data_IF_603511243706
#
_entry.id   IF_603511243706
#
_cell.length_a   1.000
_cell.length_b   1.000
_cell.length_c   1.000
_cell.angle_alpha   90.00
_cell.angle_beta   90.00
_cell.angle_gamma   90.00
#
_symmetry.space_group_name_H-M   'P 1'
#
loop_
_entity.id
_entity.type
_entity.pdbx_description
1 polymer ?
#
# COMPACT_ATOMS: atom_id res chain seq x y z
N UNK A 1 22.75 -4.12 -13.03
CA UNK A 1 22.19 -2.83 -13.04
C UNK A 1 22.27 -2.68 -11.71
N UNK A 2 23.63 -1.53 -11.33
CA UNK A 2 23.20 -0.74 -9.97
C UNK A 2 22.20 0.10 -9.77
N UNK A 3 21.90 -0.68 -8.64
CA UNK A 3 20.60 -0.45 -7.98
C UNK A 3 20.79 1.33 -7.17
N UNK A 4 19.59 2.05 -7.75
CA UNK A 4 19.75 3.52 -6.86
C UNK A 4 19.97 3.28 -5.30
N UNK A 5 20.96 3.88 -5.05
CA UNK A 5 21.31 3.93 -3.51
C UNK A 5 19.94 4.90 -3.04
N UNK A 6 18.77 4.87 -2.80
CA UNK A 6 17.85 5.56 -2.23
C UNK A 6 17.94 6.36 -1.22
N UNK A 7 18.86 6.01 -0.10
CA UNK A 7 19.37 6.36 1.38
C UNK A 7 20.24 7.71 1.26
N UNK A 8 20.97 7.97 0.28
CA UNK A 8 21.99 8.70 -0.90
C UNK A 8 21.14 9.64 -1.20
N UNK A 9 19.98 10.02 -1.35
CA UNK A 9 19.07 10.92 -1.95
C UNK A 9 19.32 12.21 -1.08
N UNK A 10 19.25 13.02 -1.93
CA UNK A 10 18.94 14.63 -1.35
C UNK A 10 17.38 14.44 -0.15
N UNK A 11 17.31 14.54 0.83
CA UNK A 11 15.81 14.48 1.65
C UNK A 11 14.67 15.01 1.62
N UNK A 12 14.59 15.92 0.48
CA UNK A 12 13.34 16.15 -0.16
C UNK A 12 12.82 14.42 -0.89
N UNK A 13 13.76 14.86 -1.80
CA UNK A 13 13.77 13.29 -2.91
C UNK A 13 13.18 12.31 -2.11
N UNK A 14 13.82 11.65 -0.90
CA UNK A 14 13.77 10.74 -0.16
C UNK A 14 12.53 10.90 0.48
N UNK A 15 12.00 11.82 0.98
CA UNK A 15 10.58 11.81 0.87
C UNK A 15 9.31 11.80 0.50
N UNK A 16 9.49 12.07 -0.86
CA UNK A 16 8.92 12.00 -1.73
C UNK A 16 8.78 10.64 -1.58
N UNK A 17 9.87 10.20 -1.93
CA UNK A 17 9.65 8.78 -2.88
C UNK A 17 9.03 7.69 -1.40
N UNK A 18 9.35 8.08 -0.20
CA UNK A 18 8.77 7.60 1.32
C UNK A 18 7.52 7.43 0.83
N UNK A 19 6.75 8.55 0.81
CA UNK A 19 5.26 9.09 0.71
C UNK A 19 5.14 7.94 -0.29
N UNK A 20 5.73 8.29 -1.62
CA UNK A 20 5.04 7.65 -2.50
C UNK A 20 4.58 5.64 -2.44
N UNK A 21 5.59 5.95 -1.71
CA UNK A 21 5.86 4.19 -1.06
C UNK A 21 4.37 3.49 -0.12
N UNK A 22 4.44 4.61 0.81
CA UNK A 22 3.15 4.07 1.78
C UNK A 22 1.85 4.41 0.69
N UNK A 23 2.22 5.79 0.02
CA UNK A 23 0.13 5.76 -0.55
C UNK A 23 0.41 3.90 -1.86
N UNK A 24 1.47 3.97 -2.23
CA UNK A 24 0.83 2.44 -3.25
C UNK A 24 0.61 1.00 -1.91
N UNK A 25 1.61 1.42 -1.23
CA UNK A 25 1.34 0.21 0.32
C UNK A 25 -0.55 0.24 0.28
N UNK A 26 -1.04 1.40 0.44
CA UNK A 26 -2.88 1.31 0.77
C UNK A 26 -3.83 1.46 -0.54
N UNK A 27 -2.67 1.12 -1.69
CA UNK A 27 -3.59 1.18 -2.95
C UNK A 27 -3.95 2.47 -3.59
N UNK A 28 -2.64 3.40 -3.26
CA UNK A 28 -3.36 4.86 -3.82
C UNK A 28 -2.26 4.59 -4.56
N UNK A 29 -2.47 5.17 -6.06
CA UNK A 29 -1.22 4.76 -7.20
C UNK A 29 -0.78 6.15 -7.47
N UNK A 30 -1.43 7.44 -7.37
CA UNK A 30 -1.17 8.38 -7.66
C UNK A 30 -0.92 9.51 -6.41
N UNK A 31 -0.41 10.23 -6.00
CA UNK A 31 -0.14 11.47 -5.15
C UNK A 31 0.12 13.04 -5.81
N UNK A 32 -0.72 14.19 -4.99
CA UNK A 32 -0.38 15.51 -5.07
C UNK A 32 0.27 15.34 -4.50
N UNK A 33 1.44 16.48 -5.22
CA UNK A 33 2.60 17.38 -4.56
C UNK A 33 2.33 18.38 -4.57
N UNK A 34 2.59 19.58 -3.65
CA UNK A 34 2.29 21.37 -4.07
C UNK A 34 3.70 21.21 -4.53
N UNK A 35 3.47 22.14 -5.89
CA UNK A 35 4.35 22.91 -6.74
C UNK A 35 5.45 23.14 -6.27
N UNK A 36 5.80 23.08 -5.13
CA UNK A 36 7.40 23.63 -4.62
C UNK A 36 7.90 22.51 -3.81
N UNK A 37 7.15 21.41 -4.15
CA UNK A 37 8.36 19.87 -4.83
C UNK A 37 9.01 19.84 -6.06
N UNK A 38 8.50 20.42 -6.78
CA UNK A 38 8.77 20.65 -8.77
C UNK A 38 9.98 20.03 -9.30
N UNK A 39 11.17 21.14 -8.37
CA UNK A 39 12.51 21.15 -8.66
C UNK A 39 12.96 19.25 -8.48
N UNK A 40 12.69 18.73 -7.04
CA UNK A 40 13.02 17.40 -6.22
C UNK A 40 11.78 16.09 -7.44
N UNK A 41 10.79 16.42 -7.71
CA UNK A 41 9.92 15.49 -8.38
C UNK A 41 10.85 15.22 -10.07
N UNK A 42 10.94 16.50 -10.58
CA UNK A 42 11.59 16.63 -11.90
C UNK A 42 13.06 15.58 -11.56
N UNK A 43 13.93 16.07 -10.85
CA UNK A 43 15.13 15.07 -10.30
C UNK A 43 14.88 13.40 -10.42
N UNK A 44 13.77 13.03 -9.74
CA UNK A 44 12.94 11.42 -9.27
C UNK A 44 12.37 10.92 -10.98
N UNK A 45 11.79 11.73 -11.56
CA UNK A 45 11.59 11.87 -13.13
C UNK A 45 12.65 11.12 -14.23
N UNK A 46 13.32 12.03 -14.09
CA UNK A 46 14.92 12.06 -14.65
C UNK A 46 15.69 10.85 -13.99
N UNK A 47 15.44 10.57 -12.67
CA UNK A 47 16.31 9.48 -12.58
C UNK A 47 15.62 8.29 -12.62
N UNK A 48 14.15 8.23 -13.30
CA UNK A 48 13.29 7.29 -13.84
C UNK A 48 12.53 6.39 -12.88
N UNK A 49 12.39 7.15 -11.28
CA UNK A 49 11.60 6.49 -10.26
C UNK A 49 10.00 7.02 -10.24
N UNK A 50 9.91 8.02 -10.75
CA UNK A 50 8.70 8.36 -10.63
C UNK A 50 8.30 9.17 -12.12
N UNK A 51 7.10 8.67 -12.37
CA UNK A 51 6.07 9.53 -13.67
C UNK A 51 5.08 10.65 -12.86
N UNK A 52 5.61 12.02 -13.75
CA UNK A 52 4.67 13.30 -13.13
C UNK A 52 3.73 13.46 -14.43
N UNK A 53 2.75 13.62 -13.61
CA UNK A 53 1.33 14.47 -14.12
C UNK A 53 0.73 15.75 -13.89
N UNK A 54 0.06 16.54 -14.45
CA UNK A 54 -0.05 17.62 -14.44
C UNK A 54 -1.17 17.82 -13.06
N UNK A 55 -1.66 18.07 -11.82
CA UNK A 55 -2.65 18.37 -11.11
C UNK A 55 -3.97 18.71 -11.37
N UNK A 56 -4.55 18.27 -10.91
CA UNK A 56 -6.24 18.48 -11.21
C UNK A 56 -6.52 19.91 -10.39
N UNK A 57 -5.57 20.26 -9.31
CA UNK A 57 -5.44 21.13 -8.74
C UNK A 57 -4.45 22.78 -8.84
N UNK A 58 -5.33 23.55 -9.20
CA UNK A 58 -3.68 24.57 -8.71
C UNK A 58 -2.57 24.79 -8.25
N UNK A 59 -1.46 25.00 -8.63
CA UNK A 59 0.23 25.19 -8.03
C UNK A 59 -0.20 23.10 -8.01
N UNK A 60 0.05 22.26 -8.21
CA UNK A 60 0.07 21.06 -7.38
C UNK A 60 0.17 20.16 -8.68
N UNK A 61 1.27 18.80 -8.81
CA UNK A 61 2.04 18.42 -9.30
C UNK A 61 1.41 16.86 -8.77
N UNK A 62 1.08 15.82 -9.88
CA UNK A 62 0.63 14.55 -9.77
C UNK A 62 1.57 13.79 -9.81
N UNK A 63 2.53 12.62 -9.15
CA UNK A 63 3.31 11.88 -9.40
C UNK A 63 2.96 10.62 -9.15
N UNK A 64 3.76 9.29 -9.21
CA UNK A 64 3.26 8.01 -9.34
C UNK A 64 4.86 7.23 -9.09
N UNK A 65 4.84 6.46 -8.44
CA UNK A 65 6.03 5.44 -9.04
C UNK A 65 5.80 4.60 -10.56
N UNK A 66 7.10 4.99 -11.09
CA UNK A 66 7.39 3.34 -12.13
C UNK A 66 8.12 1.79 -11.40
N UNK A 67 7.67 1.33 -12.29
CA UNK A 67 8.48 -0.18 -11.65
C UNK A 67 9.64 0.20 -11.34
N UNK A 68 10.66 0.80 -11.90
CA UNK A 68 11.78 0.87 -10.93
C UNK A 68 11.60 1.44 -9.79
N UNK A 69 10.78 2.48 -9.31
CA UNK A 69 10.61 3.38 -8.38
C UNK A 69 10.23 2.31 -7.32
N UNK A 70 9.21 1.83 -7.49
CA UNK A 70 8.88 0.65 -6.77
C UNK A 70 9.72 -0.33 -6.14
N UNK A 71 10.19 -0.82 -7.41
CA UNK A 71 11.61 -1.55 -6.85
C UNK A 71 12.59 -1.51 -6.00
N UNK A 72 13.19 -0.10 -6.20
CA UNK A 72 13.92 0.98 -5.36
C UNK A 72 13.06 1.42 -3.64
N UNK A 73 11.93 1.38 -3.32
CA UNK A 73 11.53 1.56 -2.09
C UNK A 73 10.10 0.53 -1.63
N UNK A 74 9.74 -0.31 -2.26
CA UNK A 74 8.97 -1.32 -1.76
C UNK A 74 9.42 -2.65 -1.41
N UNK A 75 10.05 -2.62 -0.38
CA UNK A 75 10.50 -3.95 0.11
C UNK A 75 9.54 -4.96 0.44
N UNK A 76 9.52 -6.15 -0.50
CA UNK A 76 8.36 -7.09 0.16
C UNK A 76 8.80 -7.49 1.47
N UNK A 77 9.84 -7.22 2.28
CA UNK A 77 9.86 -7.37 3.94
C UNK A 77 8.78 -6.73 4.45
N UNK A 78 7.98 -4.84 3.77
CA UNK A 78 7.66 -4.56 4.27
C UNK A 78 6.30 -5.11 5.60
N UNK A 79 6.20 -5.27 6.45
CA UNK A 79 5.23 -5.81 7.61
C UNK A 79 4.51 -4.04 7.88
N UNK A 80 3.15 -4.11 7.47
CA UNK A 80 2.46 -2.93 8.04
C UNK A 80 2.49 -2.75 9.75
N UNK A 81 2.76 -2.23 11.00
CA UNK A 81 2.89 -1.90 12.17
C UNK A 81 1.24 -2.39 12.74
N UNK A 82 0.44 -2.91 11.82
CA UNK A 82 -0.52 -3.62 12.50
C UNK A 82 -1.19 -4.77 11.66
N UNK A 83 0.07 -4.92 10.95
CA UNK A 83 -0.38 -7.06 10.30
C UNK A 83 -0.78 -6.39 9.29
N UNK A 84 -1.79 -5.64 8.94
CA UNK A 84 -2.07 -5.66 7.60
C UNK A 84 -3.75 -6.78 7.26
N UNK A 85 -3.83 -7.03 6.05
CA UNK A 85 -4.13 -8.28 5.55
C UNK A 85 -4.09 -9.62 6.71
N UNK A 86 -3.23 -9.64 7.28
CA UNK A 86 -2.48 -10.89 8.11
C UNK A 86 -3.47 -10.70 9.37
N UNK A 87 -3.10 -9.59 9.66
CA UNK A 87 -4.50 -9.48 10.74
C UNK A 87 -5.96 -9.58 10.79
N UNK A 88 -6.59 -8.68 9.62
CA UNK A 88 -7.94 -9.36 9.08
C UNK A 88 -8.01 -10.51 8.54
N UNK A 89 -6.74 -11.59 8.14
CA UNK A 89 -7.05 -12.76 8.17
C UNK A 89 -7.44 -13.48 9.26
N UNK A 90 -6.74 -13.17 10.09
CA UNK A 90 -6.26 -13.65 11.80
C UNK A 90 -7.58 -13.32 12.34
N UNK A 91 -8.27 -12.13 12.16
CA UNK A 91 -9.48 -11.99 12.65
C UNK A 91 -11.18 -12.86 12.23
N UNK A 92 -10.91 -13.48 10.80
CA UNK A 92 -11.47 -13.81 10.05
C UNK A 92 -11.31 -15.55 10.49
N UNK A 93 -10.61 -15.93 11.21
CA UNK A 93 -10.05 -17.30 11.23
C UNK A 93 -10.56 -17.39 13.09
N UNK A 94 -10.41 -16.86 13.99
CA UNK A 94 -10.71 -16.30 15.02
C UNK A 94 -12.98 -16.64 14.97
N UNK A 95 -13.07 -15.68 13.95
CA UNK A 95 -14.55 -15.77 13.84
C UNK A 95 -14.92 -16.96 13.27
N UNK A 96 -14.25 -17.61 12.35
CA UNK A 96 -14.82 -19.02 11.64
C UNK A 96 -14.78 -19.87 12.94
N UNK A 97 -13.54 -19.70 13.78
CA UNK A 97 -13.41 -21.02 15.01
C UNK A 97 -14.95 -21.24 16.19
N UNK A 98 -14.74 -19.65 16.16
CA UNK A 98 -15.87 -18.94 17.46
C UNK A 98 -17.11 -19.37 16.91
N UNK A 99 -17.82 -18.85 15.94
CA UNK A 99 -19.09 -19.22 15.27
C UNK A 99 -19.25 -20.96 14.78
N UNK A 100 -18.62 -21.38 14.12
CA UNK A 100 -18.44 -23.22 14.08
C UNK A 100 -19.85 -23.76 14.67
N UNK A 101 -18.66 -23.92 15.82
CA UNK A 101 -18.69 -24.67 17.13
C UNK A 101 -20.12 -24.90 18.02
N UNK A 102 -20.79 -22.79 17.14
CA UNK A 102 -21.48 -22.57 18.16
C UNK A 102 -22.96 -22.21 17.25
N UNK A 103 -22.74 -22.79 16.11
CA UNK A 103 -24.21 -23.11 14.70
C UNK A 103 -25.36 -23.71 15.38
N UNK A 104 -25.02 -24.94 16.08
CA UNK A 104 -25.95 -25.61 17.04
C UNK A 104 -26.80 -24.90 18.03
N UNK A 105 -26.28 -24.24 18.51
CA UNK A 105 -26.75 -23.16 20.13
C UNK A 105 -27.32 -21.74 19.89
N UNK A 106 -27.15 -20.71 18.64
CA UNK A 106 -27.05 -19.69 18.33
C UNK A 106 -27.63 -19.74 17.41
N UNK A 107 -28.55 -19.44 17.08
CA UNK A 107 -29.30 -18.55 15.40
C UNK A 107 -28.84 -17.40 15.10
N UNK A 108 -28.23 -17.78 13.86
CA UNK A 108 -27.47 -17.11 12.96
C UNK A 108 -25.93 -17.73 12.93
N UNK A 109 -25.62 -18.12 13.48
CA UNK A 109 -23.81 -18.42 14.12
C UNK A 109 -23.20 -19.41 12.84
N UNK A 110 -24.06 -20.01 12.03
CA UNK A 110 -24.06 -20.66 11.00
C UNK A 110 -23.24 -19.59 9.37
N UNK A 111 -23.87 -18.25 9.54
CA UNK A 111 -24.21 -17.41 8.77
C UNK A 111 -22.88 -16.97 8.98
N UNK A 112 -22.70 -16.39 9.95
CA UNK A 112 -21.67 -15.83 10.02
C UNK A 112 -20.06 -16.38 10.07
N UNK A 113 -20.16 -18.10 10.06
CA UNK A 113 -18.90 -18.80 9.75
C UNK A 113 -18.36 -19.15 8.65
N UNK A 114 -19.59 -19.25 7.69
CA UNK A 114 -19.85 -19.39 6.42
C UNK A 114 -19.26 -18.01 5.77
N UNK A 115 -19.58 -16.74 6.58
CA UNK A 115 -19.43 -15.38 5.87
C UNK A 115 -17.65 -15.47 6.20
N UNK A 116 -17.39 -15.82 7.38
CA UNK A 116 -16.51 -15.60 7.58
C UNK A 116 -14.85 -16.50 6.62
N UNK A 117 -15.56 -17.80 6.63
CA UNK A 117 -14.59 -18.99 5.54
C UNK A 117 -14.20 -18.09 4.34
N UNK A 118 -15.65 -17.98 3.77
CA UNK A 118 -15.83 -17.27 2.06
C UNK A 118 -14.88 -15.77 1.84
N UNK A 119 -14.70 -15.48 3.46
CA UNK A 119 -13.96 -14.56 3.19
C UNK A 119 -12.30 -14.65 3.14
N UNK A 120 -12.05 -15.56 4.06
CA UNK A 120 -10.67 -16.53 3.36
C UNK A 120 -10.52 -16.99 2.17
N UNK A 121 -11.12 -17.88 2.03
CA UNK A 121 -11.26 -18.21 0.43
C UNK A 121 -10.63 -17.54 -0.47
N UNK A 122 -11.79 -16.17 -0.94
CA UNK A 122 -11.40 -15.09 -1.27
C UNK A 122 -10.26 -14.47 -1.59
N UNK A 123 -9.13 -14.33 -0.27
CA UNK A 123 -8.02 -13.75 0.30
C UNK A 123 -7.24 -14.26 -0.21
N UNK A 124 -7.06 -15.89 -0.98
CA UNK A 124 -6.19 -16.43 -1.30
C UNK A 124 -6.04 -16.36 -2.85
N UNK A 125 -6.97 -16.09 -4.00
CA UNK A 125 -6.81 -15.84 -4.90
C UNK A 125 -6.42 -14.41 -5.55
#
# INVERSE_FOLDING_TARGET
>A
MSGIDVDRLPPTQYLILDVLAARYRVGEQWWTFPSSAGPALRSLEQAGLVVLTNGIVEHSVRARLTAAGKTAVVDSRYQAPNGGIDRLRTALEVIAEFAGPRADLVIGMDSIADTARRALDGATS
#
